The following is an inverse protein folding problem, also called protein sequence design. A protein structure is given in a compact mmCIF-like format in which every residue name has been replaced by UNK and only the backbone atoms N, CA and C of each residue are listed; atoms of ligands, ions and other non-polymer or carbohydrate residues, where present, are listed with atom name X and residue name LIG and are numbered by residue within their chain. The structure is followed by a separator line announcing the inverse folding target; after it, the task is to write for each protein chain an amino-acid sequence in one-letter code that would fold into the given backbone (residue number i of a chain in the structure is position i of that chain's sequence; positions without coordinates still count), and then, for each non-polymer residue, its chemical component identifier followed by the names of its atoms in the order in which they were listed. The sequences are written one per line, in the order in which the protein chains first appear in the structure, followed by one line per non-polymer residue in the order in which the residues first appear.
data_IF_248773446517
#
_entry.id   IF_248773446517
#
_cell.length_a   1.000
_cell.length_b   1.000
_cell.length_c   1.000
_cell.angle_alpha   90.00
_cell.angle_beta   90.00
_cell.angle_gamma   90.00
#
_symmetry.space_group_name_H-M   'P 1'
#
loop_
_entity.id
_entity.type
_entity.pdbx_description
1 polymer ?
#
# COMPACT_ATOMS: atom_id res chain seq x y z
N UNK A 1 -8.28 -16.69 -60.79
CA UNK A 1 -9.46 -16.35 -60.51
C UNK A 1 -9.44 -16.12 -58.56
N UNK A 2 -9.88 -17.49 -58.33
CA UNK A 2 -10.20 -18.41 -56.94
C UNK A 2 -8.67 -18.49 -56.85
N UNK A 3 -7.52 -18.76 -56.78
CA UNK A 3 -6.47 -18.48 -56.03
C UNK A 3 -5.88 -16.67 -55.70
N UNK A 4 -6.20 -15.56 -57.08
CA UNK A 4 -5.85 -14.74 -55.99
C UNK A 4 -6.56 -14.24 -54.99
N UNK A 5 -7.94 -14.87 -55.11
CA UNK A 5 -8.78 -14.04 -54.09
C UNK A 5 -8.36 -14.83 -53.00
N UNK A 6 -7.74 -15.95 -52.77
CA UNK A 6 -7.57 -16.40 -51.35
C UNK A 6 -6.33 -16.39 -51.17
N UNK A 7 -5.22 -15.05 -52.05
CA UNK A 7 -4.30 -14.84 -51.18
C UNK A 7 -4.81 -13.10 -50.40
N UNK A 8 -5.38 -12.49 -50.94
CA UNK A 8 -5.91 -11.56 -50.24
C UNK A 8 -6.91 -11.50 -49.03
N UNK A 9 -7.29 -13.02 -49.02
CA UNK A 9 -7.88 -13.29 -47.63
C UNK A 9 -7.02 -13.40 -46.59
N UNK A 10 -5.84 -14.00 -47.19
CA UNK A 10 -4.68 -14.34 -46.10
C UNK A 10 -3.79 -13.26 -46.06
N UNK A 11 -3.71 -12.16 -46.81
CA UNK A 11 -3.02 -11.14 -46.31
C UNK A 11 -4.44 -9.98 -45.47
N UNK A 12 -5.38 -10.28 -45.85
CA UNK A 12 -6.43 -9.41 -44.99
C UNK A 12 -6.07 -9.95 -43.61
N UNK A 13 -6.34 -11.66 -43.40
CA UNK A 13 -5.99 -12.49 -42.06
C UNK A 13 -4.76 -11.73 -41.43
N UNK A 14 -3.82 -11.40 -41.74
CA UNK A 14 -2.93 -11.22 -41.45
C UNK A 14 -2.31 -9.87 -41.00
N UNK A 15 -2.70 -8.66 -41.76
CA UNK A 15 -3.51 -7.52 -41.38
C UNK A 15 -4.09 -7.69 -40.34
N UNK A 16 -5.31 -8.11 -39.59
CA UNK A 16 -6.27 -8.20 -38.86
C UNK A 16 -5.57 -8.41 -37.28
N UNK A 17 -4.51 -9.40 -37.75
CA UNK A 17 -3.88 -10.09 -36.54
C UNK A 17 -2.94 -9.31 -35.84
N UNK A 18 -1.92 -8.17 -36.79
CA UNK A 18 -1.56 -7.02 -35.86
C UNK A 18 -2.14 -5.63 -35.49
N UNK A 19 -3.00 -5.76 -35.86
CA UNK A 19 -4.23 -4.41 -35.61
C UNK A 19 -4.75 -4.77 -33.90
N UNK A 20 -4.36 -5.62 -33.44
CA UNK A 20 -4.90 -5.53 -31.80
C UNK A 20 -4.26 -4.65 -30.99
N UNK A 21 -4.66 -3.98 -30.38
CA UNK A 21 -3.97 -2.55 -29.58
C UNK A 21 -3.69 -3.61 -28.70
N UNK A 22 -2.20 -3.16 -27.61
CA UNK A 22 -1.70 -3.71 -26.96
C UNK A 22 -2.39 -2.75 -25.65
N UNK A 23 -2.75 -3.85 -24.72
CA UNK A 23 -3.05 -3.43 -23.74
C UNK A 23 -2.13 -3.47 -22.87
N UNK A 24 -1.91 -2.32 -21.87
CA UNK A 24 -0.90 -2.06 -20.93
C UNK A 24 -1.85 -1.98 -19.44
N UNK A 25 -1.37 -2.76 -18.54
CA UNK A 25 -1.42 -2.08 -17.10
C UNK A 25 -0.66 -1.84 -16.10
N UNK A 26 -0.83 -0.67 -15.69
CA UNK A 26 -0.20 0.23 -15.03
C UNK A 26 -0.35 -0.64 -13.61
N UNK A 27 0.77 -0.44 -12.40
CA UNK A 27 0.69 -1.31 -11.41
C UNK A 27 1.73 0.06 -10.74
N UNK A 28 1.15 1.02 -9.52
CA UNK A 28 1.69 1.28 -8.25
C UNK A 28 2.24 0.87 -7.30
N UNK A 29 3.58 0.77 -7.30
CA UNK A 29 4.82 0.66 -5.97
C UNK A 29 4.91 1.78 -5.42
N UNK A 30 4.82 2.09 -3.71
CA UNK A 30 4.73 2.60 -3.58
C UNK A 30 6.05 2.72 -2.07
N UNK A 31 6.73 3.85 -1.74
CA UNK A 31 7.47 3.38 0.20
C UNK A 31 6.90 4.95 0.45
N UNK A 32 6.64 4.43 1.96
CA UNK A 32 6.40 5.67 2.82
C UNK A 32 6.86 5.80 4.09
N UNK A 33 7.63 6.41 4.59
CA UNK A 33 7.77 6.93 6.00
C UNK A 33 6.42 7.44 6.63
N UNK A 34 5.87 6.56 7.81
CA UNK A 34 4.55 6.96 8.48
C UNK A 34 4.89 7.76 9.90
N UNK A 35 6.08 8.03 10.01
CA UNK A 35 6.10 9.16 11.27
C UNK A 35 5.82 8.93 12.16
N UNK A 36 6.56 7.68 12.76
CA UNK A 36 6.40 6.58 13.86
C UNK A 36 4.79 6.43 14.28
N UNK A 37 4.21 5.44 13.69
CA UNK A 37 3.13 4.72 14.12
C UNK A 37 3.15 4.04 15.38
N UNK A 38 2.81 4.68 16.37
CA UNK A 38 2.75 3.48 17.33
C UNK A 38 1.86 3.83 18.00
N UNK A 39 1.38 2.57 18.38
CA UNK A 39 -0.80 1.95 18.97
C UNK A 39 -0.26 3.14 20.91
N UNK A 40 -1.16 3.12 21.57
CA UNK A 40 -0.89 3.59 22.95
C UNK A 40 -0.47 2.83 24.15
N UNK A 41 0.11 1.33 23.75
CA UNK A 41 0.48 0.52 24.94
C UNK A 41 1.91 0.85 24.68
N UNK A 42 2.53 0.81 25.91
CA UNK A 42 3.99 0.76 26.43
C UNK A 42 4.58 -0.26 26.23
N UNK A 43 5.41 -1.20 25.39
CA UNK A 43 6.36 -2.47 25.85
C UNK A 43 7.35 -2.13 26.28
N UNK A 44 7.69 -2.54 27.71
CA UNK A 44 8.92 -2.22 28.24
C UNK A 44 10.28 -2.56 27.95
N UNK A 45 10.09 -3.21 27.10
CA UNK A 45 11.07 -3.57 26.37
C UNK A 45 12.09 -2.69 25.48
N UNK A 46 11.23 -1.78 25.05
CA UNK A 46 11.42 -0.44 23.86
C UNK A 46 11.31 0.72 24.41
N UNK A 47 11.91 1.63 23.95
CA UNK A 47 11.77 3.35 24.34
C UNK A 47 10.82 4.01 23.56
N UNK A 48 8.91 3.29 23.77
CA UNK A 48 8.13 4.24 23.62
C UNK A 48 7.06 4.70 24.47
N UNK A 49 7.84 4.85 25.76
CA UNK A 49 7.28 5.14 26.93
C UNK A 49 6.43 6.97 26.56
N UNK A 50 7.03 7.57 25.86
CA UNK A 50 6.49 9.21 25.22
C UNK A 50 5.01 8.99 24.40
N UNK A 51 5.12 7.72 23.86
CA UNK A 51 3.96 7.20 23.10
C UNK A 51 2.68 6.74 23.46
N UNK A 52 2.43 7.05 24.67
CA UNK A 52 1.46 6.64 25.39
C UNK A 52 0.28 7.67 26.13
N UNK A 53 -0.74 7.42 26.45
CA UNK A 53 -2.31 8.27 26.79
C UNK A 53 -1.42 9.33 27.96
N UNK A 54 -0.29 8.80 28.84
CA UNK A 54 0.23 9.13 29.59
C UNK A 54 1.95 9.58 29.69
N UNK A 55 2.25 9.71 28.46
CA UNK A 55 3.58 9.79 27.82
C UNK A 55 3.86 11.20 27.63
N UNK A 56 5.06 11.66 27.10
CA UNK A 56 4.82 13.34 26.85
C UNK A 56 4.35 13.75 25.57
N UNK A 57 4.00 12.84 24.87
CA UNK A 57 3.38 13.10 23.56
C UNK A 57 1.64 12.72 23.75
N UNK A 58 1.19 12.38 24.64
CA UNK A 58 -0.12 12.66 25.24
C UNK A 58 -0.63 11.63 24.16
N UNK A 59 0.08 10.39 23.55
CA UNK A 59 -0.37 9.92 22.30
C UNK A 59 -1.97 8.83 22.79
N UNK A 60 -2.73 9.69 22.97
CA UNK A 60 -4.15 9.34 23.14
C UNK A 60 -5.12 8.07 21.86
N UNK A 61 -5.91 7.34 22.26
CA UNK A 61 -6.18 6.23 21.85
C UNK A 61 -7.13 7.77 20.40
N UNK A 62 -7.41 8.53 20.48
CA UNK A 62 -8.36 9.90 19.62
C UNK A 62 -7.06 10.00 18.81
N UNK A 63 -6.12 10.63 19.27
CA UNK A 63 -4.70 10.88 18.54
C UNK A 63 -3.88 9.38 17.55
N UNK A 64 -3.80 8.49 18.11
CA UNK A 64 -3.40 7.77 17.42
C UNK A 64 -5.07 7.65 16.19
N UNK A 65 -5.85 7.09 16.41
CA UNK A 65 -7.22 6.56 15.45
C UNK A 65 -6.68 7.72 14.05
N UNK A 66 -7.15 9.44 14.73
CA UNK A 66 -6.89 10.09 13.84
C UNK A 66 -5.53 10.09 12.81
N UNK A 67 -4.41 9.68 13.27
CA UNK A 67 -3.27 9.50 13.04
C UNK A 67 -3.02 8.78 11.85
N UNK A 68 -3.68 7.09 11.84
CA UNK A 68 -3.71 5.97 11.26
C UNK A 68 -5.04 6.29 10.21
N UNK A 69 -6.32 7.65 10.45
CA UNK A 69 -6.65 7.80 9.32
C UNK A 69 -6.16 8.26 8.18
N UNK A 70 -5.37 9.57 8.73
CA UNK A 70 -4.49 10.62 7.73
C UNK A 70 -3.97 9.71 7.25
N UNK A 71 -2.92 8.58 7.60
CA UNK A 71 -1.48 7.61 6.82
C UNK A 71 -2.42 6.82 5.66
N UNK A 72 -3.63 6.56 5.94
CA UNK A 72 -4.54 5.59 5.41
C UNK A 72 -5.32 6.47 4.19
N UNK A 73 -5.45 7.90 4.13
CA UNK A 73 -5.75 8.38 3.45
C UNK A 73 -4.74 8.99 2.48
N UNK A 74 -3.51 8.90 3.08
CA UNK A 74 -2.43 9.68 2.10
C UNK A 74 -2.01 8.27 1.34
N UNK A 75 -1.69 7.01 1.90
CA UNK A 75 -1.79 6.36 0.90
C UNK A 75 -2.26 5.59 0.08
N UNK A 76 -4.19 5.89 0.01
CA UNK A 76 -4.62 5.72 -0.65
C UNK A 76 -4.51 6.30 -1.95
N UNK A 77 -4.48 7.49 -1.92
CA UNK A 77 -3.74 8.54 -3.04
C UNK A 77 -2.73 8.24 -3.42
N UNK A 78 -2.15 7.74 -3.14
CA UNK A 78 -0.91 7.78 -3.75
C UNK A 78 -1.09 7.16 -5.06
N UNK A 79 -0.31 7.65 -7.03
CA UNK A 79 -0.56 7.11 -8.08
C UNK A 79 -1.84 6.99 -8.62
N UNK A 80 -3.16 7.44 -7.59
CA UNK A 80 -4.22 7.22 -8.09
C UNK A 80 -5.19 7.75 -9.09
N UNK A 81 -4.31 9.13 -9.44
CA UNK A 81 -4.77 9.94 -10.41
C UNK A 81 -4.64 9.49 -12.03
N UNK A 82 -3.42 8.17 -11.76
CA UNK A 82 -2.67 7.64 -13.01
C UNK A 82 -4.15 6.26 -12.98
N UNK A 83 -3.77 5.43 -11.91
CA UNK A 83 -4.30 4.01 -11.50
C UNK A 83 -5.79 3.76 -11.04
N UNK A 84 -6.18 4.79 -10.88
CA UNK A 84 -7.47 4.82 -9.74
C UNK A 84 -8.06 4.13 -8.83
N UNK A 85 -6.75 3.83 -8.40
CA UNK A 85 -6.82 2.91 -7.32
C UNK A 85 -5.62 2.95 -5.87
N UNK A 86 -5.74 2.75 -5.06
CA UNK A 86 -4.62 2.46 -4.19
C UNK A 86 -3.28 1.98 -4.89
N UNK A 87 -2.18 1.92 -4.28
CA UNK A 87 -0.71 1.56 -4.98
C UNK A 87 -0.77 -0.13 -4.24
N UNK A 88 -0.24 -1.10 -5.74
CA UNK A 88 -0.46 -2.43 -5.00
C UNK A 88 0.20 -3.18 -4.38
N UNK A 89 1.33 -2.65 -3.97
CA UNK A 89 2.69 -2.71 -3.00
C UNK A 89 3.01 -1.29 -2.58
N UNK A 90 2.43 -1.34 -1.11
CA UNK A 90 3.32 -0.44 -0.55
C UNK A 90 4.20 -0.99 1.04
N UNK A 91 5.48 0.17 0.76
CA UNK A 91 6.32 -0.59 1.52
C UNK A 91 6.38 0.89 2.81
N UNK A 92 6.97 0.20 4.29
CA UNK A 92 6.22 1.34 5.24
C UNK A 92 7.57 1.01 5.91
N UNK A 93 7.79 2.44 6.36
CA UNK A 93 8.92 2.57 7.45
C UNK A 93 8.59 3.24 8.71
N UNK A 94 8.74 2.91 10.04
CA UNK A 94 8.48 3.49 11.07
C UNK A 94 6.66 3.23 11.85
N UNK A 95 6.61 1.65 11.36
CA UNK A 95 5.47 1.52 11.86
C UNK A 95 6.04 0.22 13.21
N UNK A 96 5.07 0.52 14.43
CA UNK A 96 5.78 -0.46 15.53
C UNK A 96 5.64 -1.56 15.64
N UNK A 97 4.14 -2.19 15.05
CA UNK A 97 3.73 -3.59 15.43
C UNK A 97 2.75 -4.05 13.95
N UNK A 98 2.69 -5.09 14.10
CA UNK A 98 1.31 -5.70 13.70
C UNK A 98 -0.11 -5.41 13.70
N UNK A 99 -0.30 -4.79 14.96
CA UNK A 99 -1.82 -4.48 15.19
C UNK A 99 -2.26 -3.09 14.68
N UNK A 100 -0.28 -2.26 14.84
CA UNK A 100 -1.09 -0.89 13.90
C UNK A 100 -1.21 -1.07 12.37
N UNK A 101 -0.83 -1.55 12.02
CA UNK A 101 -0.88 -2.61 10.21
C UNK A 101 -1.55 -2.70 10.29
N UNK A 102 -2.21 -3.78 10.62
CA UNK A 102 -3.67 -4.01 10.93
C UNK A 102 -5.02 -3.02 11.52
N UNK A 103 -4.78 -2.03 11.63
CA UNK A 103 -5.34 -0.98 12.05
C UNK A 103 -5.68 -0.26 10.85
N UNK A 104 -4.60 0.45 10.41
CA UNK A 104 -4.50 1.05 8.98
C UNK A 104 -4.90 0.25 7.82
N UNK A 105 -4.81 -1.10 7.75
CA UNK A 105 -5.46 -2.08 6.68
C UNK A 105 -6.59 -1.86 6.58
N UNK A 106 -7.98 -1.99 7.47
CA UNK A 106 -8.73 -1.94 8.32
C UNK A 106 -9.34 -0.63 8.20
N UNK A 107 -8.62 0.23 8.42
CA UNK A 107 -9.74 1.85 7.68
C UNK A 107 -10.51 1.96 6.74
N UNK A 108 -11.36 2.99 6.41
CA UNK A 108 -12.48 2.70 5.13
C UNK A 108 -11.75 3.26 4.12
N UNK A 109 -10.41 4.08 3.69
CA UNK A 109 -9.39 4.28 2.59
C UNK A 109 -9.10 2.96 2.16
N UNK A 110 -8.84 2.03 2.78
CA UNK A 110 -7.67 0.92 2.94
C UNK A 110 -8.33 -0.42 2.55
N UNK A 111 -9.00 -0.49 3.39
CA UNK A 111 -9.95 -1.50 3.68
C UNK A 111 -10.86 -2.64 2.44
N UNK A 112 -10.77 -2.20 1.61
CA UNK A 112 -11.43 -2.54 -0.14
C UNK A 112 -10.49 -3.26 -0.79
N UNK A 113 -9.49 -3.26 -0.26
CA UNK A 113 -8.57 -3.32 -1.40
C UNK A 113 -7.59 -4.86 -0.67
N UNK A 114 -7.72 -5.05 0.80
CA UNK A 114 -7.67 -6.35 0.96
C UNK A 114 -6.09 -6.57 1.40
N UNK A 115 -5.06 -5.84 1.59
CA UNK A 115 -3.60 -5.69 1.90
C UNK A 115 -3.36 -7.23 1.99
N UNK A 116 -2.68 -7.96 2.09
CA UNK A 116 -1.40 -8.89 2.89
C UNK A 116 -0.62 -7.91 3.57
N UNK A 117 -0.37 -8.36 4.94
CA UNK A 117 1.31 -7.91 5.21
C UNK A 117 2.50 -8.93 5.57
N UNK A 118 3.10 -8.06 5.28
CA UNK A 118 4.58 -8.65 5.83
C UNK A 118 5.22 -8.01 6.90
N UNK A 119 5.67 -8.53 7.48
CA UNK A 119 6.26 -7.52 8.94
C UNK A 119 7.56 -8.28 9.50
N UNK A 120 8.80 -7.63 9.93
CA UNK A 120 9.58 -8.51 10.61
C UNK A 120 10.52 -7.40 11.58
N UNK A 121 10.15 -7.35 13.33
CA UNK A 121 10.77 -7.14 13.92
C UNK A 121 12.38 -6.61 13.43
N UNK A 122 12.65 -5.59 14.03
CA UNK A 122 13.73 -4.98 13.97
C UNK A 122 14.76 -4.50 14.66
N UNK A 123 15.96 -4.37 15.14
CA UNK A 123 16.92 -4.40 16.18
C UNK A 123 16.97 -2.78 16.83
N UNK A 124 16.09 -2.25 15.91
CA UNK A 124 15.25 -0.21 16.48
C UNK A 124 15.22 -0.50 18.13
N UNK A 125 16.34 0.52 19.20
CA UNK A 125 15.48 0.50 20.51
C UNK A 125 14.46 1.02 20.68
N UNK A 126 13.94 1.51 19.73
CA UNK A 126 12.29 2.39 20.02
C UNK A 126 11.05 1.56 19.28
N UNK A 127 11.85 0.53 18.79
CA UNK A 127 10.45 -0.34 18.62
C UNK A 127 9.80 -0.24 17.41
N UNK A 128 10.92 0.31 16.27
CA UNK A 128 10.17 1.22 14.74
C UNK A 128 10.39 -0.25 13.80
N UNK A 129 10.00 -0.72 12.96
CA UNK A 129 10.46 -1.51 12.07
C UNK A 129 9.66 -1.14 10.96
N UNK A 130 9.58 -1.82 9.40
CA UNK A 130 9.64 -1.39 8.06
C UNK A 130 8.72 -2.91 7.68
N UNK A 131 8.03 -2.36 6.97
CA UNK A 131 6.76 -3.99 6.59
C UNK A 131 6.61 -3.61 4.98
N UNK A 132 5.90 -4.68 4.75
CA UNK A 132 4.90 -4.88 2.82
C UNK A 132 3.80 -4.66 2.88
N UNK A 133 2.96 -4.08 2.33
CA UNK A 133 1.68 -4.23 2.19
C UNK A 133 1.66 -4.83 0.94
N UNK A 134 0.81 -6.23 0.08
CA UNK A 134 0.88 -6.32 -0.68
C UNK A 134 -0.91 -6.77 -1.34
#
# INVERSE_FOLDING_TARGET
MRRNLILVWCLLALAYVNAQPKKFMVRTVAFYNVENLFDTINDPHKFDDDRTPNGADRWTSKVYNDHVQKIAKVLSEIGADVTHHAPDIIGVAEIENDAVLTDLINTPYLKKYNYGIVHYESPDARGVDVALLY
#
